data_IF_874640611954
#
_entry.id   IF_874640611954
#
_cell.length_a   1.000
_cell.length_b   1.000
_cell.length_c   1.000
_cell.angle_alpha   90.00
_cell.angle_beta   90.00
_cell.angle_gamma   90.00
#
_symmetry.space_group_name_H-M   'P 1'
#
loop_
_entity.id
_entity.type
_entity.pdbx_description
1 polymer ?
#
# COMPACT_ATOMS: atom_id res chain seq x y z
N UNK A 1 14.53 -10.33 -29.45
CA UNK A 1 15.54 -10.07 -29.74
C UNK A 1 16.27 -9.44 -28.67
N UNK A 2 15.59 -7.96 -27.96
CA UNK A 2 16.46 -7.54 -26.87
C UNK A 2 16.89 -8.22 -26.18
N UNK A 3 15.83 -9.57 -25.15
CA UNK A 3 16.37 -10.15 -24.38
C UNK A 3 17.42 -11.20 -24.30
N UNK A 4 17.35 -11.52 -26.03
CA UNK A 4 18.70 -12.22 -26.44
C UNK A 4 20.10 -11.67 -25.96
N UNK A 5 20.15 -11.01 -26.65
CA UNK A 5 21.22 -10.01 -26.77
C UNK A 5 21.71 -9.19 -25.17
N UNK A 6 20.32 -9.50 -24.29
CA UNK A 6 20.87 -8.79 -22.93
C UNK A 6 21.31 -10.11 -22.45
N UNK A 7 20.99 -11.55 -22.45
CA UNK A 7 21.06 -12.99 -21.94
C UNK A 7 22.29 -13.30 -22.31
N UNK A 8 22.67 -12.91 -23.52
CA UNK A 8 24.00 -13.94 -23.89
C UNK A 8 25.37 -12.78 -24.34
N UNK A 9 24.85 -11.90 -24.09
CA UNK A 9 25.84 -10.60 -24.53
C UNK A 9 25.90 -10.26 -26.10
N UNK A 10 27.15 -10.70 -26.58
CA UNK A 10 27.21 -10.61 -27.92
C UNK A 10 26.72 -11.93 -28.67
N UNK A 11 25.72 -11.31 -29.80
CA UNK A 11 25.53 -12.36 -30.73
C UNK A 11 25.27 -12.35 -32.12
N UNK A 12 25.77 -13.29 -32.94
CA UNK A 12 25.63 -13.07 -34.51
C UNK A 12 24.07 -12.74 -35.27
N UNK A 13 24.15 -11.90 -36.15
CA UNK A 13 22.79 -11.71 -36.77
C UNK A 13 22.21 -13.11 -37.29
N UNK A 14 23.00 -13.95 -37.90
CA UNK A 14 22.58 -15.03 -38.45
C UNK A 14 21.78 -16.08 -37.15
N UNK A 15 22.64 -16.15 -36.07
CA UNK A 15 22.42 -17.06 -34.78
C UNK A 15 20.74 -15.93 -34.14
N UNK A 16 20.74 -14.75 -34.59
CA UNK A 16 19.34 -14.17 -33.85
C UNK A 16 18.31 -14.81 -34.75
N UNK A 17 18.71 -14.77 -36.35
CA UNK A 17 18.09 -14.63 -37.19
C UNK A 17 17.07 -16.21 -37.18
N UNK A 18 17.79 -16.77 -37.05
CA UNK A 18 17.88 -18.65 -36.62
C UNK A 18 16.86 -18.88 -35.53
N UNK A 19 17.01 -18.06 -34.01
CA UNK A 19 16.35 -18.09 -32.70
C UNK A 19 14.89 -17.48 -32.94
N UNK A 20 15.02 -16.32 -33.73
CA UNK A 20 13.72 -15.38 -33.92
C UNK A 20 12.88 -16.10 -35.04
N UNK A 21 13.87 -17.01 -35.99
CA UNK A 21 13.18 -17.75 -36.65
C UNK A 21 12.35 -16.75 -37.95
N UNK A 22 13.46 -15.50 -38.30
CA UNK A 22 13.40 -14.69 -38.87
C UNK A 22 14.19 -14.16 -39.97
N UNK A 23 14.05 -13.48 -40.76
CA UNK A 23 15.53 -12.97 -42.08
C UNK A 23 16.74 -12.14 -41.40
N UNK A 24 17.84 -12.39 -41.72
CA UNK A 24 19.07 -11.07 -41.55
C UNK A 24 18.54 -10.58 -41.35
N UNK A 25 17.79 -9.61 -42.61
CA UNK A 25 17.30 -8.26 -42.97
C UNK A 25 16.15 -7.46 -41.90
N UNK A 26 15.42 -8.69 -41.41
CA UNK A 26 14.53 -7.99 -40.38
C UNK A 26 15.11 -7.93 -39.05
N UNK A 27 16.10 -8.49 -38.69
CA UNK A 27 16.94 -8.36 -37.58
C UNK A 27 17.77 -6.92 -37.91
N UNK A 28 18.16 -6.25 -38.52
CA UNK A 28 18.63 -5.31 -39.11
C UNK A 28 17.21 -4.19 -38.79
N UNK A 29 15.94 -4.65 -39.06
CA UNK A 29 15.04 -3.37 -38.95
C UNK A 29 14.46 -3.51 -37.43
N UNK A 30 14.64 -4.68 -36.53
CA UNK A 30 14.36 -4.42 -35.34
C UNK A 30 15.06 -3.82 -34.62
N UNK A 31 16.71 -4.03 -34.90
CA UNK A 31 18.02 -3.08 -34.43
C UNK A 31 17.64 -1.53 -34.64
N UNK A 32 16.90 -1.12 -35.88
CA UNK A 32 16.84 0.20 -35.54
C UNK A 32 15.09 0.23 -34.96
N UNK A 33 14.70 -0.38 -35.35
CA UNK A 33 13.24 -0.01 -34.13
C UNK A 33 13.65 -0.21 -32.80
N UNK A 34 14.61 -0.64 -32.01
CA UNK A 34 14.72 -0.64 -31.01
C UNK A 34 15.82 0.35 -30.91
N UNK A 35 16.56 1.67 -31.95
CA UNK A 35 16.97 2.15 -31.33
C UNK A 35 16.08 3.87 -31.45
N UNK A 36 15.56 3.64 -32.35
CA UNK A 36 14.03 4.47 -31.96
C UNK A 36 12.99 4.73 -30.80
N UNK A 37 13.22 3.11 -30.33
CA UNK A 37 12.50 3.28 -29.01
C UNK A 37 13.86 3.72 -27.50
N UNK A 38 14.98 4.03 -27.97
CA UNK A 38 16.18 4.28 -27.04
C UNK A 38 16.90 3.44 -26.85
N UNK A 39 16.50 1.81 -27.89
CA UNK A 39 17.87 0.64 -27.11
C UNK A 39 18.93 0.74 -28.17
N UNK A 40 20.31 1.14 -27.51
CA UNK A 40 21.13 1.21 -28.57
C UNK A 40 21.72 -0.19 -28.61
N UNK A 41 22.09 -0.60 -29.70
CA UNK A 41 22.44 -1.77 -29.93
C UNK A 41 23.68 -1.63 -30.92
N UNK A 42 24.86 -1.82 -30.30
CA UNK A 42 26.12 -1.70 -31.16
C UNK A 42 26.29 -3.06 -32.11
N UNK A 43 27.28 -2.64 -32.90
CA UNK A 43 27.57 -3.79 -33.85
C UNK A 43 29.46 -4.43 -33.63
N UNK A 44 29.80 -5.58 -33.39
CA UNK A 44 31.09 -5.84 -33.22
C UNK A 44 31.60 -6.48 -35.03
N UNK A 45 32.67 -6.01 -35.45
CA UNK A 45 33.04 -6.88 -36.49
C UNK A 45 33.82 -7.87 -36.30
N UNK A 46 33.77 -9.00 -36.82
CA UNK A 46 35.08 -9.89 -36.64
C UNK A 46 34.59 -11.38 -36.47
N UNK A 47 35.22 -12.72 -36.44
CA UNK A 47 35.16 -13.83 -35.77
C UNK A 47 34.13 -14.15 -34.39
N UNK A 48 34.36 -13.37 -33.69
CA UNK A 48 33.59 -12.95 -32.48
C UNK A 48 32.60 -12.13 -31.78
N UNK A 49 32.40 -11.51 -33.20
CA UNK A 49 31.47 -10.03 -33.80
C UNK A 49 30.36 -10.40 -33.55
N UNK A 50 29.00 -9.66 -33.51
CA UNK A 50 27.80 -9.41 -33.17
C UNK A 50 26.89 -8.16 -33.21
N UNK A 51 25.87 -8.41 -32.85
CA UNK A 51 25.06 -7.62 -32.02
C UNK A 51 25.19 -7.38 -30.69
N UNK A 52 25.41 -6.43 -29.76
CA UNK A 52 25.26 -6.20 -28.56
C UNK A 52 24.43 -5.20 -27.88
N UNK A 53 24.22 -5.41 -26.58
CA UNK A 53 23.50 -3.84 -26.10
C UNK A 53 24.84 -2.69 -25.84
N UNK A 54 25.05 -1.85 -25.99
CA UNK A 54 25.77 -0.60 -25.92
C UNK A 54 24.49 0.23 -24.74
N UNK A 55 26.28 -0.90 -23.27
CA UNK A 55 25.61 -0.65 -22.23
C UNK A 55 23.86 0.10 -21.87
N UNK A 56 22.93 -0.58 -21.21
CA UNK A 56 21.65 -0.69 -21.03
C UNK A 56 21.36 1.21 -20.60
N UNK A 57 20.14 1.94 -20.98
CA UNK A 57 20.03 3.06 -20.94
C UNK A 57 21.12 3.44 -20.12
N UNK A 58 22.41 4.37 -20.28
CA UNK A 58 23.13 5.19 -19.87
C UNK A 58 22.12 5.62 -18.53
N UNK A 59 21.85 5.47 -17.14
CA UNK A 59 21.38 6.60 -16.30
C UNK A 59 21.49 8.25 -16.15
N UNK A 60 23.19 8.58 -16.79
CA UNK A 60 23.49 9.83 -17.09
C UNK A 60 22.89 10.46 -18.24
N UNK A 61 22.15 9.74 -19.20
CA UNK A 61 21.70 10.25 -20.46
C UNK A 61 20.01 10.60 -19.88
N UNK A 62 19.91 9.72 -19.19
CA UNK A 62 18.25 10.43 -18.33
C UNK A 62 18.42 11.82 -17.81
N UNK A 63 17.81 12.83 -18.61
CA UNK A 63 17.92 13.95 -17.91
C UNK A 63 17.10 14.40 -16.60
N UNK A 64 17.56 13.06 -15.74
CA UNK A 64 17.29 13.60 -14.10
C UNK A 64 16.97 15.06 -13.61
N UNK A 65 15.87 15.56 -13.57
CA UNK A 65 16.45 17.05 -12.87
C UNK A 65 16.50 16.76 -11.53
N UNK A 66 16.78 18.11 -10.85
CA UNK A 66 16.99 18.36 -9.07
C UNK A 66 15.70 18.09 -8.40
N UNK A 67 14.75 18.35 -8.67
CA UNK A 67 13.43 18.54 -8.29
C UNK A 67 12.88 16.99 -8.14
N UNK A 68 13.20 16.19 -9.03
CA UNK A 68 12.72 14.98 -9.20
C UNK A 68 13.91 13.70 -8.23
N UNK A 69 15.06 14.13 -8.27
CA UNK A 69 16.12 13.56 -6.98
C UNK A 69 15.42 14.13 -5.54
N UNK A 70 14.79 15.03 -5.32
CA UNK A 70 14.61 15.72 -3.83
C UNK A 70 13.48 15.12 -3.81
N UNK A 71 12.70 15.22 -4.62
CA UNK A 71 11.28 13.98 -4.54
C UNK A 71 11.52 12.85 -4.14
N UNK A 72 12.45 11.70 -4.84
CA UNK A 72 12.87 10.47 -4.79
C UNK A 72 13.75 10.37 -3.06
N UNK A 73 14.62 11.18 -3.13
CA UNK A 73 14.58 11.38 -1.62
C UNK A 73 14.08 11.57 -0.16
N UNK A 74 13.40 12.70 -0.47
CA UNK A 74 12.16 12.62 0.08
C UNK A 74 10.78 10.98 0.49
N UNK A 75 10.64 10.88 -0.64
CA UNK A 75 9.90 9.59 -1.06
C UNK A 75 10.55 8.43 -0.07
N UNK A 76 12.37 8.13 -0.13
CA UNK A 76 12.31 7.77 0.43
C UNK A 76 13.19 7.27 2.21
N UNK A 77 12.72 8.94 2.82
CA UNK A 77 12.69 9.11 4.10
C UNK A 77 11.56 8.69 4.35
N UNK A 78 10.03 8.91 3.81
CA UNK A 78 8.53 8.56 4.43
C UNK A 78 8.78 6.78 4.53
N UNK A 79 9.50 6.10 3.07
CA UNK A 79 9.22 4.88 3.19
C UNK A 79 10.00 4.13 4.25
N UNK A 80 10.85 4.67 4.62
CA UNK A 80 12.03 4.59 5.85
C UNK A 80 10.93 4.35 7.08
N UNK A 81 10.65 5.64 7.44
CA UNK A 81 9.97 5.60 8.25
C UNK A 81 8.55 5.08 8.59
N UNK A 82 7.92 5.08 7.12
CA UNK A 82 6.14 4.27 7.70
C UNK A 82 6.25 2.83 7.46
N UNK A 83 7.79 2.16 8.17
CA UNK A 83 7.39 0.69 8.23
C UNK A 83 7.22 -0.03 6.89
N UNK A 84 7.71 0.70 5.62
CA UNK A 84 7.21 -0.23 4.55
C UNK A 84 8.26 -1.94 4.31
N UNK A 85 7.32 -2.60 4.75
CA UNK A 85 8.23 -4.53 4.12
C UNK A 85 9.28 -4.03 3.14
N UNK A 86 9.06 -3.20 2.12
CA UNK A 86 10.13 -3.28 0.80
C UNK A 86 11.11 -1.40 1.26
N UNK A 87 11.43 -1.02 2.22
CA UNK A 87 12.03 0.25 2.38
C UNK A 87 13.53 0.03 2.35
N UNK A 88 14.16 -1.25 2.66
CA UNK A 88 15.50 -1.30 2.15
C UNK A 88 15.93 -1.38 1.01
N UNK A 89 14.65 -2.47 -0.05
CA UNK A 89 15.03 -2.12 -0.93
C UNK A 89 14.91 -1.30 -1.77
N UNK A 90 13.61 0.34 -1.85
CA UNK A 90 14.02 1.35 -2.00
C UNK A 90 14.67 1.95 -1.56
N UNK A 91 15.75 1.96 -0.29
CA UNK A 91 16.32 2.37 0.18
C UNK A 91 18.05 2.80 -1.06
N UNK A 92 18.13 1.07 -1.01
CA UNK A 92 19.29 0.64 -2.62
C UNK A 92 19.08 1.29 -3.77
N UNK A 93 17.56 0.96 -4.34
CA UNK A 93 17.34 1.71 -5.58
C UNK A 93 17.55 3.30 -5.71
N UNK A 94 16.97 4.18 -4.72
CA UNK A 94 17.20 5.29 -3.87
C UNK A 94 18.68 5.77 -4.04
N UNK A 95 19.77 5.31 -3.46
CA UNK A 95 21.38 5.30 -3.46
C UNK A 95 21.86 4.91 -4.68
N UNK A 96 21.37 4.04 -5.45
CA UNK A 96 21.66 3.63 -6.96
C UNK A 96 21.74 5.13 -8.15
N UNK A 97 20.11 5.73 -7.95
CA UNK A 97 19.55 6.77 -8.55
C UNK A 97 20.66 8.09 -7.73
N UNK A 98 20.67 8.29 -6.42
CA UNK A 98 21.64 9.38 -6.30
C UNK A 98 23.07 9.37 -7.05
N UNK A 99 23.51 8.04 -6.70
CA UNK A 99 24.81 8.35 -6.81
C UNK A 99 25.21 8.17 -8.63
N UNK A 100 24.44 8.19 -9.37
CA UNK A 100 24.60 8.59 -10.95
C UNK A 100 24.55 9.97 -11.05
N UNK A 101 24.61 11.15 -10.05
CA UNK A 101 24.71 12.68 -10.15
C UNK A 101 25.78 12.94 -9.04
N UNK A 102 26.98 13.01 -9.37
CA UNK A 102 27.87 13.29 -8.39
C UNK A 102 27.83 14.26 -7.41
N UNK A 103 27.39 14.98 -7.32
CA UNK A 103 26.76 16.65 -6.63
C UNK A 103 25.67 16.89 -6.23
N UNK A 104 24.96 15.80 -6.01
CA UNK A 104 23.41 16.15 -5.50
C UNK A 104 23.52 16.67 -3.87
N UNK A 105 23.45 17.88 -3.66
CA UNK A 105 22.72 18.33 -2.23
C UNK A 105 21.52 18.65 -2.59
N UNK A 106 20.83 17.55 -1.47
CA UNK A 106 19.52 18.20 -1.33
C UNK A 106 19.48 18.51 0.05
N UNK A 107 17.80 18.96 0.51
CA UNK A 107 17.30 19.74 1.73
C UNK A 107 17.44 18.17 2.67
N UNK A 108 17.60 18.35 3.66
CA UNK A 108 17.32 16.82 4.78
C UNK A 108 16.02 17.30 5.34
N UNK A 109 15.24 15.89 5.12
CA UNK A 109 14.18 15.72 5.71
C UNK A 109 13.87 14.49 6.33
N UNK A 110 13.12 14.87 7.47
CA UNK A 110 12.87 13.91 8.55
C UNK A 110 11.74 13.98 8.77
N UNK A 111 11.12 12.11 8.79
CA UNK A 111 9.97 11.79 9.32
C UNK A 111 9.97 11.17 10.67
N UNK A 112 8.84 11.45 11.48
CA UNK A 112 8.62 10.72 12.57
C UNK A 112 7.27 9.88 12.61
N UNK A 113 7.97 8.86 12.71
CA UNK A 113 6.41 7.68 12.75
C UNK A 113 6.96 6.30 13.70
N UNK A 114 5.91 5.97 14.36
CA UNK A 114 6.43 4.74 15.27
C UNK A 114 7.02 3.30 14.18
N UNK A 115 7.91 2.96 14.77
CA UNK A 115 9.16 1.68 14.26
C UNK A 115 7.95 0.48 14.91
N UNK A 116 8.11 -0.53 14.12
CA UNK A 116 7.68 -1.67 14.27
C UNK A 116 8.87 -2.82 14.66
N UNK A 117 8.83 -3.46 15.87
CA UNK A 117 9.60 -4.78 16.09
C UNK A 117 10.29 -5.76 14.74
N UNK A 118 11.68 -5.26 14.87
CA UNK A 118 12.24 -6.19 13.26
C UNK A 118 11.71 -7.70 13.15
N UNK A 119 11.05 -8.46 14.65
CA UNK A 119 10.60 -9.82 14.15
C UNK A 119 9.46 -9.73 13.56
N UNK A 120 8.73 -8.80 13.46
CA UNK A 120 7.34 -8.43 12.79
C UNK A 120 7.90 -8.13 12.03
N UNK A 121 8.61 -7.51 11.18
CA UNK A 121 8.18 -6.92 10.07
C UNK A 121 8.83 -8.20 9.09
N UNK A 122 10.18 -9.28 9.59
CA UNK A 122 10.13 -10.34 8.91
C UNK A 122 9.05 -11.25 8.65
N UNK A 123 8.06 -11.45 9.58
CA UNK A 123 7.30 -12.34 9.53
C UNK A 123 6.12 -11.95 9.06
N UNK A 124 5.64 -10.89 8.65
CA UNK A 124 4.76 -9.51 7.86
C UNK A 124 5.60 -9.96 6.31
N UNK A 125 6.86 -10.02 5.75
CA UNK A 125 7.58 -10.07 4.48
C UNK A 125 7.24 -11.70 4.27
N UNK A 126 7.30 -12.06 4.90
CA UNK A 126 7.40 -14.42 4.67
C UNK A 126 5.41 -14.38 4.56
N UNK A 127 4.69 -13.94 5.22
CA UNK A 127 3.53 -14.00 4.83
C UNK A 127 3.02 -13.45 3.73
N UNK A 128 3.42 -11.88 3.39
CA UNK A 128 3.55 -11.18 2.48
C UNK A 128 3.56 -11.92 1.21
N UNK A 129 4.99 -12.61 0.76
CA UNK A 129 5.22 -13.72 0.31
C UNK A 129 4.12 -14.26 -0.49
N UNK A 130 3.71 -15.32 0.38
CA UNK A 130 3.03 -16.36 0.33
C UNK A 130 1.40 -15.33 -0.03
N UNK A 131 0.92 -14.73 0.12
CA UNK A 131 -0.61 -13.94 -0.02
C UNK A 131 0.30 -13.14 -1.62
N UNK A 132 0.86 -13.10 -1.64
CA UNK A 132 1.88 -12.23 -2.93
C UNK A 132 1.08 -13.78 -4.14
N UNK A 133 2.05 -14.92 -3.85
CA UNK A 133 1.97 -16.27 -4.58
C UNK A 133 0.30 -16.55 -4.99
N UNK A 134 -0.51 -16.05 -4.02
CA UNK A 134 -1.68 -16.93 -3.85
C UNK A 134 -2.60 -16.14 -4.89
N UNK A 135 -2.53 -14.71 -4.40
CA UNK A 135 -3.37 -14.01 -5.23
C UNK A 135 -3.01 -14.04 -6.97
N UNK A 136 -1.97 -14.22 -7.23
CA UNK A 136 -1.41 -14.34 -8.41
C UNK A 136 -1.60 -15.49 -9.49
N UNK A 137 -2.13 -16.79 -8.53
CA UNK A 137 -1.92 -18.19 -9.08
C UNK A 137 -3.26 -18.49 -8.65
N UNK A 138 -4.45 -17.73 -7.84
CA UNK A 138 -5.62 -17.80 -7.40
C UNK A 138 -5.50 -19.13 -7.07
N UNK A 139 -4.97 -19.40 -6.09
CA UNK A 139 -5.16 -20.38 -4.60
C UNK A 139 -5.56 -19.82 -3.80
N UNK A 140 -6.01 -20.82 -2.68
CA UNK A 140 -6.81 -20.65 -1.21
C UNK A 140 -5.77 -20.72 -0.73
N UNK A 141 -5.69 -19.62 0.78
CA UNK A 141 -4.89 -20.24 1.68
C UNK A 141 -5.49 -20.63 3.26
N UNK A 142 -4.72 -21.46 4.01
CA UNK A 142 -5.15 -21.96 5.04
C UNK A 142 -4.07 -20.81 6.09
N UNK A 143 -4.80 -20.08 7.12
CA UNK A 143 -4.02 -19.54 8.11
C UNK A 143 -4.69 -19.76 9.51
N UNK A 144 -4.01 -19.71 10.43
CA UNK A 144 -3.93 -19.56 11.82
C UNK A 144 -3.95 -17.94 11.96
N UNK A 145 -5.31 -17.41 12.53
CA UNK A 145 -5.17 -15.76 12.74
C UNK A 145 -5.90 -15.37 14.30
N UNK A 146 -5.69 -14.30 14.55
CA UNK A 146 -5.55 -13.84 16.16
C UNK A 146 -6.10 -12.55 15.68
N UNK A 147 -7.80 -12.42 15.61
CA UNK A 147 -8.37 -11.16 15.96
C UNK A 147 -8.49 -10.85 17.17
N UNK A 148 -8.73 -9.27 16.69
CA UNK A 148 -8.66 -8.17 18.11
C UNK A 148 -10.07 -8.26 18.17
N UNK A 149 -11.17 -8.65 18.98
CA UNK A 149 -12.35 -8.31 19.44
C UNK A 149 -12.04 -7.18 20.49
N UNK A 150 -13.12 -6.14 19.97
CA UNK A 150 -13.19 -4.88 20.94
C UNK A 150 -14.20 -5.05 22.48
N UNK A 151 -14.38 -5.94 22.64
CA UNK A 151 -14.71 -6.27 23.64
C UNK A 151 -13.92 -6.72 24.79
N UNK A 152 -12.51 -6.49 24.87
CA UNK A 152 -11.40 -6.92 25.94
C UNK A 152 -11.48 -8.54 25.67
N UNK A 153 -12.14 -9.29 25.27
CA UNK A 153 -12.15 -10.89 25.29
C UNK A 153 -10.94 -11.20 24.47
N UNK A 154 -10.02 -12.11 24.83
CA UNK A 154 -8.62 -12.46 24.28
C UNK A 154 -9.50 -13.63 23.01
N UNK A 155 -9.20 -13.31 21.97
CA UNK A 155 -9.45 -14.71 21.24
C UNK A 155 -8.74 -15.22 20.79
N UNK A 156 -9.40 -16.61 20.80
CA UNK A 156 -8.54 -18.37 20.62
C UNK A 156 -7.95 -17.94 18.61
N UNK A 157 -7.23 -18.46 18.55
CA UNK A 157 -6.58 -19.10 17.24
C UNK A 157 -7.79 -19.27 17.08
N UNK A 158 -8.51 -18.57 15.04
CA UNK A 158 -9.31 -19.48 14.26
C UNK A 158 -8.35 -19.57 13.18
N UNK A 159 -8.89 -21.12 12.73
CA UNK A 159 -8.14 -21.48 11.58
C UNK A 159 -9.29 -21.30 10.39
N UNK A 160 -8.77 -20.16 9.56
CA UNK A 160 -9.76 -19.99 8.32
C UNK A 160 -8.67 -20.46 6.89
N UNK A 161 -10.24 -20.62 6.01
CA UNK A 161 -9.56 -20.41 4.42
C UNK A 161 -9.87 -19.21 3.71
N UNK A 162 -9.37 -19.04 3.31
CA UNK A 162 -9.49 -17.88 2.80
C UNK A 162 -9.08 -17.47 1.02
N UNK A 163 -9.96 -16.99 0.44
CA UNK A 163 -9.32 -16.50 -0.99
C UNK A 163 -9.03 -15.41 -1.29
N UNK A 164 -7.63 -15.59 -1.29
CA UNK A 164 -7.09 -13.94 -1.39
C UNK A 164 -7.03 -13.22 -2.76
N UNK A 165 -8.06 -11.81 -2.60
CA UNK A 165 -7.93 -11.22 -3.80
C UNK A 165 -7.32 -9.68 -4.07
N UNK A 166 -6.63 -9.46 -2.84
CA UNK A 166 -5.88 -8.33 -3.26
C UNK A 166 -5.15 -7.57 -1.79
N UNK A 167 -4.14 -7.10 -2.12
CA UNK A 167 -3.59 -6.52 -0.80
C UNK A 167 -3.73 -5.03 -0.29
N UNK A 168 -3.58 -3.96 0.70
CA UNK A 168 -3.66 -2.89 1.05
C UNK A 168 -2.86 -2.15 2.12
N UNK A 169 -2.23 -0.92 2.49
CA UNK A 169 -1.82 -0.67 3.87
C UNK A 169 -2.96 0.64 4.02
N UNK A 170 -3.12 0.58 5.89
CA UNK A 170 -3.96 1.23 6.50
C UNK A 170 -3.00 1.74 7.70
N UNK A 171 -2.95 3.15 7.94
CA UNK A 171 -2.11 3.60 8.84
C UNK A 171 -0.27 2.75 9.02
N UNK A 172 0.24 2.21 8.24
CA UNK A 172 1.14 2.14 8.51
C UNK A 172 1.08 0.40 8.60
N UNK A 173 -0.07 -0.57 8.21
CA UNK A 173 -0.34 -1.84 8.94
C UNK A 173 -0.61 -2.46 7.32
N UNK A 174 0.09 -3.61 6.68
CA UNK A 174 -0.29 -4.36 5.26
C UNK A 174 -1.26 -5.31 5.75
N UNK A 175 -2.85 -4.96 5.15
CA UNK A 175 -3.35 -5.82 4.98
C UNK A 175 -3.80 -6.80 3.62
N UNK A 176 -4.32 -7.95 3.89
CA UNK A 176 -5.05 -8.32 2.68
C UNK A 176 -6.82 -8.65 2.40
N UNK A 177 -7.22 -8.47 1.21
CA UNK A 177 -9.06 -9.13 1.88
C UNK A 177 -8.98 -9.96 0.67
N UNK A 178 -10.02 -10.99 1.31
CA UNK A 178 -10.42 -11.61 0.45
C UNK A 178 -11.67 -12.50 0.99
N UNK A 179 -12.31 -13.25 0.21
CA UNK A 179 -13.48 -13.91 0.82
C UNK A 179 -12.84 -15.32 1.75
N UNK A 180 -13.67 -15.30 2.89
CA UNK A 180 -13.31 -15.93 3.97
C UNK A 180 -14.90 -17.52 4.31
N UNK A 181 -14.29 -18.40 3.71
CA UNK A 181 -15.16 -19.31 3.43
C UNK A 181 -15.46 -19.63 4.96
N UNK A 182 -15.64 -19.79 6.19
CA UNK A 182 -16.03 -19.39 7.64
C UNK A 182 -16.92 -18.69 7.65
N UNK A 183 -16.80 -17.15 7.19
CA UNK A 183 -17.54 -15.99 7.52
C UNK A 183 -18.46 -15.72 6.11
N UNK A 184 -18.50 -16.72 5.05
CA UNK A 184 -19.14 -16.19 4.00
C UNK A 184 -19.06 -15.46 3.29
N UNK A 185 -18.16 -14.18 3.33
CA UNK A 185 -18.08 -13.02 3.09
C UNK A 185 -16.61 -12.40 3.14
N UNK A 186 -16.38 -11.18 2.00
CA UNK A 186 -15.31 -10.40 1.94
C UNK A 186 -14.76 -9.71 3.28
N UNK A 187 -13.80 -10.41 3.96
CA UNK A 187 -12.99 -9.72 4.88
C UNK A 187 -11.47 -9.20 4.96
N UNK A 188 -11.18 -8.29 5.98
CA UNK A 188 -9.63 -7.66 5.54
C UNK A 188 -8.85 -8.35 7.04
N UNK A 189 -7.93 -9.09 6.32
CA UNK A 189 -6.86 -9.85 7.40
C UNK A 189 -5.75 -8.60 7.36
N UNK A 190 -5.10 -8.26 8.60
CA UNK A 190 -3.88 -7.83 9.12
C UNK A 190 -2.56 -9.20 9.17
N UNK A 191 -1.89 -8.79 8.26
CA UNK A 191 -0.43 -9.72 8.11
C UNK A 191 0.55 -10.02 9.21
N UNK A 192 0.23 -8.98 10.35
CA UNK A 192 0.98 -9.12 11.24
C UNK A 192 0.02 -10.38 12.30
N UNK A 193 -0.78 -10.18 12.37
CA UNK A 193 -1.90 -11.23 13.23
C UNK A 193 -1.53 -12.37 12.66
N UNK A 194 -1.25 -13.00 11.61
CA UNK A 194 -1.41 -14.34 10.91
C UNK A 194 -0.55 -15.02 11.81
N UNK A 195 -0.62 -16.62 12.62
CA UNK A 195 -0.12 -16.86 13.04
C UNK A 195 1.02 -18.06 12.45
N UNK A 196 0.16 -18.45 11.38
CA UNK A 196 0.61 -19.85 10.32
C UNK A 196 -0.44 -19.18 9.09
N UNK A 197 0.59 -20.12 8.53
CA UNK A 197 -0.02 -19.24 6.50
C UNK A 197 0.59 -19.96 5.47
N UNK A 198 -0.28 -21.28 4.94
CA UNK A 198 -0.24 -22.08 4.30
C UNK A 198 -0.93 -22.13 2.74
N UNK A 199 -0.37 -22.19 1.52
CA UNK A 199 -0.63 -21.92 0.00
C UNK A 199 -1.35 -23.10 -0.05
N UNK A 200 -2.54 -23.16 0.30
CA UNK A 200 -3.23 -24.67 -0.57
C UNK A 200 -3.13 -24.74 -1.91
N UNK A 201 -3.48 -26.05 -2.67
CA UNK A 201 -3.50 -26.68 -4.27
C UNK A 201 -4.64 -26.13 -4.46
N UNK A 202 -5.57 -25.87 -4.12
CA UNK A 202 -7.19 -25.40 -4.43
C UNK A 202 -6.74 -24.29 -5.21
N UNK A 203 -7.59 -24.01 -6.37
CA UNK A 203 -7.73 -22.92 -7.12
C UNK A 203 -9.08 -22.39 -6.42
N UNK A 204 -9.96 -20.97 -6.56
CA UNK A 204 -10.70 -20.39 -6.50
C UNK A 204 -10.76 -19.35 -8.12
N UNK A 205 -11.80 -19.01 -8.00
CA UNK A 205 -12.51 -18.26 -8.95
C UNK A 205 -13.10 -16.86 -8.34
N UNK A 206 -13.03 -15.94 -8.96
CA UNK A 206 -13.78 -14.74 -8.25
C UNK A 206 -15.09 -14.39 -8.79
N UNK A 207 -15.91 -14.64 -8.18
CA UNK A 207 -17.57 -14.87 -8.71
C UNK A 207 -18.27 -13.54 -7.98
N UNK A 208 -17.71 -12.99 -7.22
CA UNK A 208 -18.47 -11.40 -6.56
C UNK A 208 -17.47 -10.74 -7.24
N UNK A 209 -18.52 -9.77 -7.74
CA UNK A 209 -18.25 -8.30 -7.99
C UNK A 209 -17.55 -7.68 -6.72
N UNK A 210 -16.96 -7.50 -6.28
CA UNK A 210 -15.88 -6.61 -5.33
C UNK A 210 -15.45 -5.21 -5.58
N UNK A 211 -15.93 -4.06 -5.72
CA UNK A 211 -15.37 -3.36 -5.96
C UNK A 211 -14.44 -2.77 -4.67
N UNK A 212 -13.47 -3.28 -4.37
CA UNK A 212 -12.50 -2.79 -3.18
C UNK A 212 -12.10 -1.30 -2.92
N UNK A 213 -11.74 -0.51 -4.11
CA UNK A 213 -11.94 0.97 -4.42
C UNK A 213 -13.23 1.89 -3.86
N UNK A 214 -14.09 1.51 -4.18
CA UNK A 214 -14.88 2.35 -3.77
C UNK A 214 -15.65 1.70 -2.50
N UNK A 215 -15.50 0.47 -2.09
CA UNK A 215 -15.90 0.58 -0.84
C UNK A 215 -14.75 1.11 0.47
N UNK A 216 -13.15 1.05 0.05
CA UNK A 216 -12.06 1.49 0.57
C UNK A 216 -12.32 3.62 1.11
N UNK A 217 -13.27 4.13 -0.26
CA UNK A 217 -12.93 5.16 -0.09
C UNK A 217 -14.28 5.97 0.49
N UNK A 218 -15.56 5.07 1.15
CA UNK A 218 -16.45 5.40 1.81
C UNK A 218 -16.17 4.60 3.47
N UNK A 219 -15.41 4.11 3.69
CA UNK A 219 -14.92 3.68 4.76
C UNK A 219 -13.93 4.75 5.74
N UNK A 220 -14.06 4.97 6.56
CA UNK A 220 -13.16 6.13 7.64
C UNK A 220 -12.06 5.29 7.99
N UNK A 221 -12.30 3.84 8.23
CA UNK A 221 -11.05 3.47 8.58
C UNK A 221 -11.32 2.03 7.72
N UNK A 222 -11.32 0.68 8.02
CA UNK A 222 -10.81 -0.58 7.50
C UNK A 222 -12.43 -1.69 7.66
N UNK A 223 -13.18 -1.04 8.27
CA UNK A 223 -14.27 -1.98 9.09
C UNK A 223 -15.59 -0.95 7.61
N UNK A 224 -15.86 -2.79 7.28
CA UNK A 224 -16.44 -2.22 6.15
C UNK A 224 -18.09 -3.06 7.17
N UNK A 225 -18.81 -1.75 7.85
CA UNK A 225 -19.74 -1.75 8.53
C UNK A 225 -21.04 -0.95 8.00
N UNK A 226 -21.95 -1.17 8.65
CA UNK A 226 -23.14 -0.30 7.56
C UNK A 226 -23.25 0.76 7.72
N UNK A 227 -23.24 2.10 6.66
CA UNK A 227 -23.00 3.16 6.37
C UNK A 227 -24.18 4.05 7.59
N UNK A 228 -24.11 4.60 8.07
CA UNK A 228 -24.30 5.81 8.99
C UNK A 228 -24.13 7.41 8.72
N UNK A 229 -24.92 8.27 8.50
CA UNK A 229 -24.72 9.65 8.73
C UNK A 229 -23.79 10.33 10.06
N UNK A 230 -23.46 11.39 10.13
CA UNK A 230 -22.30 11.37 11.38
C UNK A 230 -22.37 13.13 10.94
N UNK A 231 -22.70 13.79 11.96
CA UNK A 231 -23.34 15.46 12.47
C UNK A 231 -22.73 15.60 13.62
N UNK A 232 -21.59 16.32 13.31
CA UNK A 232 -20.69 16.62 14.76
C UNK A 232 -20.61 18.38 14.27
N UNK A 233 -20.41 18.80 16.29
CA UNK A 233 -20.28 20.17 16.43
C UNK A 233 -18.63 20.16 17.30
N UNK A 234 -17.87 21.04 16.22
CA UNK A 234 -16.17 20.91 16.59
C UNK A 234 -15.76 22.11 17.29
N UNK A 235 -15.44 22.39 18.07
CA UNK A 235 -14.61 23.33 18.67
C UNK A 235 -13.28 23.77 18.72
N UNK A 236 -12.53 24.48 18.40
CA UNK A 236 -11.19 25.09 18.41
C UNK A 236 -10.35 24.65 19.74
N UNK A 237 -9.27 23.73 19.26
CA UNK A 237 -8.68 23.86 18.34
C UNK A 237 -8.69 22.72 17.32
N UNK A 238 -9.82 21.72 17.32
CA UNK A 238 -9.47 20.76 17.01
C UNK A 238 -10.57 21.30 15.31
N UNK A 239 -11.31 22.09 15.66
CA UNK A 239 -11.70 22.70 14.13
C UNK A 239 -11.16 22.61 13.08
N UNK A 240 -9.69 23.93 13.61
CA UNK A 240 -8.71 23.71 12.22
C UNK A 240 -8.28 22.59 11.98
N UNK A 241 -7.62 21.64 12.87
CA UNK A 241 -6.98 20.33 12.42
C UNK A 241 -8.16 19.22 11.53
N UNK A 242 -9.63 19.84 11.84
CA UNK A 242 -10.24 18.93 11.56
C UNK A 242 -10.60 19.41 9.57
N UNK A 243 -10.55 21.01 9.65
CA UNK A 243 -10.77 21.42 8.28
C UNK A 243 -9.55 21.18 7.39
N UNK A 244 -8.34 20.67 7.79
CA UNK A 244 -6.70 20.45 7.38
C UNK A 244 -7.17 19.19 5.99
N UNK A 245 -8.16 18.02 6.67
CA UNK A 245 -7.95 16.97 6.36
C UNK A 245 -9.53 16.16 5.47
N UNK A 246 -9.01 15.76 4.44
CA UNK A 246 -10.59 15.14 4.19
C UNK A 246 -10.89 13.78 4.49
N UNK A 247 -11.83 13.37 5.43
CA UNK A 247 -11.88 11.81 5.89
C UNK A 247 -13.16 11.41 5.37
N UNK A 248 -13.79 12.03 4.66
CA UNK A 248 -14.79 11.38 3.58
C UNK A 248 -14.84 11.95 1.77
N UNK A 249 -15.10 11.12 1.22
CA UNK A 249 -15.68 11.90 -0.61
C UNK A 249 -16.50 13.02 -0.45
N UNK A 250 -17.41 12.29 0.46
CA UNK A 250 -19.06 13.30 0.92
C UNK A 250 -19.06 14.22 2.39
N UNK A 251 -18.02 14.57 2.46
CA UNK A 251 -17.81 15.45 3.97
C UNK A 251 -18.21 16.49 3.80
N UNK A 252 -18.80 17.27 4.80
CA UNK A 252 -19.22 19.00 4.26
C UNK A 252 -18.63 19.64 5.66
N UNK A 253 -18.08 20.38 5.50
CA UNK A 253 -17.94 21.69 7.04
C UNK A 253 -18.78 22.55 6.62
N UNK A 254 -19.44 23.43 7.50
CA UNK A 254 -20.15 24.75 7.39
C UNK A 254 -19.40 25.23 8.99
N UNK A 255 -18.84 26.86 8.76
CA UNK A 255 -18.39 27.48 9.70
C UNK A 255 -19.20 28.27 10.26
N UNK A 256 -19.82 27.95 11.50
CA UNK A 256 -20.65 28.55 12.35
C UNK A 256 -20.31 30.06 12.97
N UNK A 257 -19.04 29.89 13.51
CA UNK A 257 -18.14 31.30 13.66
C UNK A 257 -16.46 31.05 13.92
N UNK A 258 -15.57 31.85 13.93
CA UNK A 258 -14.34 31.74 13.67
C UNK A 258 -13.44 30.12 14.35
N UNK A 259 -14.56 29.80 15.89
CA UNK A 259 -13.70 28.89 16.76
C UNK A 259 -14.24 27.26 16.24
N UNK A 260 -15.81 27.35 15.82
CA UNK A 260 -16.71 26.61 15.79
C UNK A 260 -17.32 25.99 14.21
N UNK A 261 -16.90 24.72 13.94
CA UNK A 261 -17.98 24.00 12.64
C UNK A 261 -18.58 23.19 12.83
N UNK A 262 -19.60 22.87 11.94
CA UNK A 262 -20.05 21.90 11.95
C UNK A 262 -19.65 20.83 10.83
N UNK A 263 -19.28 19.69 11.37
CA UNK A 263 -18.78 18.28 10.32
C UNK A 263 -20.03 17.65 9.89
N UNK A 264 -19.97 17.73 8.92
CA UNK A 264 -20.97 16.12 8.02
C UNK A 264 -20.19 15.39 7.27
N UNK A 265 -20.63 14.12 7.08
CA UNK A 265 -20.11 13.05 6.25
C UNK A 265 -20.94 11.45 6.67
N UNK A 266 -21.16 10.87 5.44
CA UNK A 266 -21.71 9.33 5.26
C UNK A 266 -20.17 8.61 5.66
N UNK A 267 -20.67 7.73 6.86
CA UNK A 267 -19.40 7.06 6.82
C UNK A 267 -19.65 5.48 7.12
N UNK A 268 -18.71 4.84 6.70
CA UNK A 268 -18.82 3.24 7.65
C UNK A 268 -17.49 3.52 8.22
N UNK A 269 -17.66 2.53 9.74
CA UNK A 269 -16.60 2.12 10.41
C UNK A 269 -17.03 2.96 11.91
N UNK A 270 -17.98 2.83 12.34
CA UNK A 270 -18.57 3.03 13.44
C UNK A 270 -17.26 3.33 14.43
N UNK A 271 -16.81 2.68 14.69
CA UNK A 271 -15.96 2.04 16.22
C UNK A 271 -14.66 2.98 15.41
N UNK A 272 -14.21 3.02 14.77
CA UNK A 272 -12.79 3.89 14.08
C UNK A 272 -13.58 5.42 14.40
N UNK A 273 -14.88 5.59 14.01
CA UNK A 273 -15.30 7.45 14.11
C UNK A 273 -15.46 7.64 15.73
N UNK A 274 -16.42 6.42 16.29
CA UNK A 274 -16.42 6.55 17.94
C UNK A 274 -15.18 6.98 18.55
N UNK A 275 -13.74 6.21 17.92
CA UNK A 275 -12.65 6.38 18.60
C UNK A 275 -11.97 7.44 18.18
N UNK A 276 -12.27 7.90 16.77
CA UNK A 276 -11.48 9.01 16.56
C UNK A 276 -12.46 10.38 17.17
N UNK A 277 -13.89 10.52 17.47
CA UNK A 277 -14.66 11.59 18.16
C UNK A 277 -14.03 11.93 19.67
N UNK A 278 -13.82 10.73 20.30
CA UNK A 278 -13.22 11.13 21.45
C UNK A 278 -12.00 10.87 21.62
N UNK A 279 -11.37 11.08 20.69
CA UNK A 279 -9.59 11.40 20.68
C UNK A 279 -9.61 12.95 20.33
N UNK A 280 -10.65 13.83 19.95
CA UNK A 280 -11.13 15.36 20.37
C UNK A 280 -11.17 15.90 21.71
N UNK A 281 -11.81 14.74 22.39
CA UNK A 281 -12.04 14.95 23.63
C UNK A 281 -13.21 16.23 24.06
N UNK A 282 -12.93 17.65 24.66
CA UNK A 282 -14.08 18.19 25.12
C UNK A 282 -14.13 19.40 24.07
N UNK A 283 -13.86 19.02 22.64
CA UNK A 283 -13.47 19.95 21.41
C UNK A 283 -15.09 19.16 20.89
N UNK A 284 -15.44 18.00 20.35
CA UNK A 284 -16.07 17.38 19.64
C UNK A 284 -17.36 17.22 20.22
N UNK A 285 -18.81 17.50 19.97
CA UNK A 285 -19.75 17.25 20.66
C UNK A 285 -20.35 16.22 19.06
N UNK A 286 -21.10 15.15 19.71
CA UNK A 286 -21.96 14.27 18.48
C UNK A 286 -23.24 14.75 18.37
N UNK A 287 -24.16 15.20 17.74
CA UNK A 287 -25.54 15.75 17.11
C UNK A 287 -25.87 14.59 16.48
N UNK A 288 -25.49 13.81 15.65
CA UNK A 288 -26.13 12.57 14.64
C UNK A 288 -24.87 11.41 14.58
N UNK A 289 -25.07 10.27 14.83
CA UNK A 289 -26.58 9.56 15.29
C UNK A 289 -26.51 9.83 16.28
N UNK A 290 -27.91 9.72 17.29
CA UNK A 290 -28.17 9.55 18.51
C UNK A 290 -26.94 8.19 19.07
N UNK A 291 -27.34 7.27 18.66
CA UNK A 291 -26.50 5.95 19.21
C UNK A 291 -25.45 6.23 19.43
N UNK A 292 -24.58 6.89 19.10
CA UNK A 292 -22.92 7.41 18.95
C UNK A 292 -22.49 8.03 20.36
N UNK A 293 -23.91 8.73 20.40
CA UNK A 293 -23.63 10.34 21.55
C UNK A 293 -23.99 9.63 23.00
N UNK A 294 -24.70 8.08 22.89
CA UNK A 294 -25.09 7.18 24.13
C UNK A 294 -23.98 6.30 24.14
N UNK A 295 -23.09 5.93 23.15
CA UNK A 295 -21.75 4.96 23.29
C UNK A 295 -21.08 5.70 23.90
N UNK A 296 -20.70 7.18 23.45
CA UNK A 296 -19.40 7.73 24.21
C UNK A 296 -19.84 8.17 25.15
N UNK A 297 -21.75 8.87 25.69
CA UNK A 297 -21.71 8.66 27.41
C UNK A 297 -21.00 7.93 28.20
N UNK A 298 -21.31 6.62 27.40
CA UNK A 298 -21.41 5.16 28.63
C UNK A 298 -19.68 5.52 28.61
N UNK A 299 -19.22 5.35 27.98
CA UNK A 299 -17.50 5.42 27.69
C UNK A 299 -17.03 5.97 28.92
N UNK A 300 -17.89 7.46 28.72
CA UNK A 300 -17.38 8.54 29.56
C UNK A 300 -17.30 8.28 31.44
N UNK A 301 -18.72 7.89 31.02
CA UNK A 301 -19.08 7.35 32.34
C UNK A 301 -17.76 6.48 33.02
N UNK A 302 -17.88 5.05 32.59
CA UNK A 302 -16.76 3.97 32.69
C UNK A 302 -15.49 4.64 32.64
N UNK A 303 -14.93 5.59 31.99
CA UNK A 303 -13.54 6.37 32.46
C UNK A 303 -13.38 7.24 34.05
N UNK A 304 -14.69 7.85 33.89
CA UNK A 304 -14.69 8.49 35.24
C UNK A 304 -14.09 7.68 36.32
N UNK A 305 -15.07 6.75 36.31
CA UNK A 305 -15.43 5.75 37.42
C UNK A 305 -13.56 4.91 37.39
N UNK A 306 -12.34 4.85 36.45
CA UNK A 306 -11.17 4.35 36.64
C UNK A 306 -10.50 5.18 36.73
N UNK A 307 -10.84 6.87 37.16
CA UNK A 307 -9.96 7.59 37.20
C UNK A 307 -10.58 8.57 38.67
N UNK A 308 -11.58 8.54 39.09
CA UNK A 308 -12.10 9.26 40.51
C UNK A 308 -11.68 7.87 41.74
N UNK A 309 -10.40 7.31 41.45
CA UNK A 309 -9.89 6.51 42.24
C UNK A 309 -8.75 7.09 43.27
#
# INVERSE_FOLDING_TARGET
MYLLIQGRGIIKVKELAEIIEVSPRMIKQYKDDLEQAGIYIGSKRGRYGGYYLENGIDLKELSIKKEELESLKMANEIIKSGNYLFSSDFEIFTYKMLNYQNDFEGVDFFTKDSFKPLAMKEKERQNWNIIKKAIINKRKVKMSYKPIKSDGNQKELSTRIVHPYGTFSHKGAIYFFGYCEMRKEVRYFKLSRIESLDLLNQKFSINIKYDFKSTIRKSFGIIDDDLFHLKLKISYPMSQLVKEKQYSINQSIVEIDEDTIIFEADLKGYKEVKSWVMSMGKHAEVIEPEKLREDIIEEIKILGEMYDK
#
